data_IF_839149584903
#
_entry.id   IF_839149584903
#
_cell.length_a   1.000
_cell.length_b   1.000
_cell.length_c   1.000
_cell.angle_alpha   90.00
_cell.angle_beta   90.00
_cell.angle_gamma   90.00
#
_symmetry.space_group_name_H-M   'P 1'
#
loop_
_entity.id
_entity.type
_entity.pdbx_description
1 polymer ?
#
# COMPACT_ATOMS: atom_id res chain seq x y z
N UNK A 1 -10.24 -8.63 26.86
CA UNK A 1 -9.73 -9.75 26.95
C UNK A 1 -8.64 -10.21 27.60
N UNK A 2 -8.53 -11.82 28.61
CA UNK A 2 -7.64 -11.96 28.90
C UNK A 2 -7.11 -13.14 28.70
N UNK A 3 -5.45 -12.89 28.06
CA UNK A 3 -5.08 -13.83 28.01
C UNK A 3 -4.69 -14.94 28.39
N UNK A 4 -3.99 -16.29 28.18
CA UNK A 4 -3.89 -17.66 29.74
C UNK A 4 -2.23 -17.24 29.81
N UNK A 5 -1.85 -16.68 28.61
CA UNK A 5 -0.35 -17.12 28.59
C UNK A 5 0.44 -15.83 27.34
N UNK A 6 1.73 -15.40 27.42
CA UNK A 6 2.38 -14.69 26.82
C UNK A 6 2.42 -15.69 24.76
N UNK A 7 2.19 -16.76 25.03
CA UNK A 7 1.89 -17.06 23.70
C UNK A 7 1.18 -17.22 22.90
N UNK A 8 -0.07 -16.88 23.62
CA UNK A 8 -1.39 -16.54 22.69
C UNK A 8 -2.25 -15.07 22.92
N UNK A 9 -0.82 -14.42 23.48
CA UNK A 9 -0.92 -13.04 23.47
C UNK A 9 -0.09 -12.58 22.84
N UNK A 10 0.84 -13.15 21.86
CA UNK A 10 1.57 -12.63 20.92
C UNK A 10 0.98 -13.09 19.14
N UNK A 11 0.48 -15.09 19.43
CA UNK A 11 -0.39 -15.47 18.43
C UNK A 11 -1.60 -14.19 18.08
N UNK A 12 -1.81 -13.90 19.42
CA UNK A 12 -3.31 -12.77 18.79
C UNK A 12 -2.25 -11.78 18.08
N UNK A 13 -1.97 -11.03 18.70
CA UNK A 13 -0.96 -10.00 17.89
C UNK A 13 -0.92 -10.65 16.66
N UNK A 14 -0.21 -11.29 16.40
CA UNK A 14 0.53 -11.59 14.93
C UNK A 14 -0.86 -11.87 14.09
N UNK A 15 -2.13 -12.54 14.31
CA UNK A 15 -3.10 -12.61 13.66
C UNK A 15 -3.49 -10.97 13.63
N UNK A 16 -3.87 -10.46 14.23
CA UNK A 16 -3.99 -9.04 14.16
C UNK A 16 -3.32 -7.88 12.92
N UNK A 17 -2.22 -8.26 13.29
CA UNK A 17 -1.40 -7.69 12.29
C UNK A 17 -1.34 -8.45 10.91
N UNK A 18 -1.21 -9.53 10.86
CA UNK A 18 -1.13 -10.06 9.27
C UNK A 18 -3.01 -9.57 9.05
N UNK A 19 -4.28 -9.64 9.50
CA UNK A 19 -5.62 -9.61 8.85
C UNK A 19 -5.00 -7.63 8.74
N UNK A 20 -4.36 -6.95 9.36
CA UNK A 20 -3.90 -5.29 9.06
C UNK A 20 -3.47 -5.17 7.74
N UNK A 21 -2.83 -6.11 7.06
CA UNK A 21 -1.49 -6.18 6.15
C UNK A 21 -2.20 -7.13 5.12
N UNK A 22 -3.71 -7.86 5.23
CA UNK A 22 -3.89 -8.37 4.09
C UNK A 22 -5.35 -7.66 3.64
N UNK A 23 -5.69 -6.37 4.55
CA UNK A 23 -6.65 -5.78 4.32
C UNK A 23 -6.36 -4.29 3.37
N UNK A 24 -5.28 -4.17 3.77
CA UNK A 24 -3.84 -2.96 3.59
C UNK A 24 -3.89 -3.53 1.83
N UNK A 25 -3.07 -4.69 1.62
CA UNK A 25 -2.78 -5.51 0.19
C UNK A 25 -4.37 -5.36 -0.73
N UNK A 26 -5.70 -5.68 0.19
CA UNK A 26 -6.72 -6.09 -1.00
C UNK A 26 -6.84 -4.41 -1.06
N UNK A 27 -7.10 -3.55 -0.55
CA UNK A 27 -7.17 -1.91 -0.45
C UNK A 27 -6.09 -1.82 -2.00
N UNK A 28 -5.14 -1.90 -1.57
CA UNK A 28 -4.25 -1.17 -2.04
C UNK A 28 -3.80 -2.02 -3.84
N UNK A 29 -4.27 -3.27 -3.93
CA UNK A 29 -4.50 -3.53 -5.20
C UNK A 29 -5.60 -3.45 -5.76
N UNK A 30 -6.44 -3.18 -5.01
CA UNK A 30 -7.84 -2.24 -5.71
C UNK A 30 -7.66 -0.95 -6.54
N UNK A 31 -7.11 -0.05 -5.40
CA UNK A 31 -6.62 0.99 -5.93
C UNK A 31 -5.41 1.23 -7.41
N UNK A 32 -5.40 0.43 -7.01
CA UNK A 32 -3.69 0.25 -8.15
C UNK A 32 -4.56 -0.28 -9.51
N UNK A 33 -5.81 -1.62 -9.39
CA UNK A 33 -6.25 -1.28 -10.73
C UNK A 33 -7.51 -0.50 -11.09
N UNK A 34 -7.87 0.24 -10.00
CA UNK A 34 -8.92 1.20 -10.32
C UNK A 34 -7.88 2.57 -11.00
N UNK A 35 -6.66 3.35 -10.52
CA UNK A 35 -5.46 4.03 -11.02
C UNK A 35 -5.46 3.54 -12.29
N UNK A 36 -4.74 2.42 -13.22
CA UNK A 36 -4.24 1.92 -14.25
C UNK A 36 -5.45 2.29 -15.04
N UNK A 37 -6.90 1.80 -14.63
CA UNK A 37 -8.30 2.02 -15.43
C UNK A 37 -8.16 3.33 -15.60
N UNK A 38 -8.58 4.06 -14.87
CA UNK A 38 -8.60 5.96 -14.91
C UNK A 38 -7.07 6.75 -15.82
N UNK A 39 -6.18 6.07 -15.77
CA UNK A 39 -4.90 6.17 -16.89
C UNK A 39 -5.18 5.75 -18.17
N UNK A 40 -5.65 4.59 -18.14
CA UNK A 40 -6.32 4.49 -19.76
C UNK A 40 -7.58 5.33 -19.90
N UNK A 41 -8.47 5.12 -19.56
CA UNK A 41 -9.61 6.03 -20.08
C UNK A 41 -9.46 7.13 -20.07
N UNK A 42 -8.72 8.38 -19.68
CA UNK A 42 -8.35 9.55 -20.06
C UNK A 42 -6.82 9.50 -21.45
N UNK A 43 -6.61 8.29 -21.38
CA UNK A 43 -5.39 8.15 -22.52
C UNK A 43 -4.34 9.08 -22.02
N UNK A 44 -3.98 9.06 -21.11
CA UNK A 44 -2.91 9.41 -20.81
C UNK A 44 -1.82 8.29 -19.97
N UNK A 45 -0.43 8.18 -20.29
CA UNK A 45 0.77 7.39 -19.23
C UNK A 45 0.65 7.29 -17.98
N UNK A 46 0.64 6.87 -17.40
CA UNK A 46 1.02 6.89 -15.80
C UNK A 46 2.67 7.23 -15.78
N UNK A 47 3.21 7.94 -14.81
CA UNK A 47 4.45 8.67 -14.45
C UNK A 47 5.40 7.08 -14.30
N UNK A 48 6.51 6.62 -14.69
CA UNK A 48 7.21 6.03 -14.48
C UNK A 48 7.23 5.71 -12.64
N UNK A 49 7.51 6.43 -12.22
CA UNK A 49 7.58 6.29 -10.59
C UNK A 49 6.59 5.75 -9.93
N UNK A 50 4.93 6.28 -10.51
CA UNK A 50 3.75 5.88 -10.18
C UNK A 50 3.22 4.77 -10.63
N UNK A 51 3.65 4.16 -11.83
CA UNK A 51 3.82 2.72 -12.63
C UNK A 51 4.41 1.93 -12.21
N UNK A 52 5.00 1.62 -11.88
CA UNK A 52 6.05 0.50 -10.64
C UNK A 52 5.95 0.86 -9.79
N UNK A 53 5.16 1.11 -8.74
CA UNK A 53 4.62 1.63 -7.73
C UNK A 53 2.79 0.81 -8.18
N UNK A 54 2.61 1.24 -9.19
CA UNK A 54 1.01 0.25 -9.28
C UNK A 54 1.54 -1.47 -9.57
N UNK A 55 2.42 -1.23 -10.28
CA UNK A 55 2.70 -3.04 -10.91
C UNK A 55 3.07 -3.88 -9.80
N UNK A 56 3.81 -3.15 -8.79
CA UNK A 56 4.32 -4.29 -8.00
C UNK A 56 2.93 -4.76 -7.13
N UNK A 57 2.14 -4.03 -6.95
CA UNK A 57 0.64 -5.09 -6.59
C UNK A 57 0.66 -5.51 -7.25
N UNK A 58 -0.32 -5.38 -8.20
CA UNK A 58 -0.62 -5.65 -9.98
C UNK A 58 -0.44 -6.98 -10.27
N UNK A 59 1.40 -7.18 -9.93
CA UNK A 59 2.03 -8.59 -10.87
C UNK A 59 2.45 -9.04 -9.22
N UNK A 60 2.14 -9.06 -8.05
CA UNK A 60 2.28 -9.54 -6.73
C UNK A 60 3.63 -9.60 -6.24
N UNK A 61 4.36 -8.49 -6.58
CA UNK A 61 5.84 -8.32 -6.06
C UNK A 61 6.11 -8.75 -4.74
N UNK A 62 5.07 -8.33 -4.40
CA UNK A 62 5.21 -8.41 -2.67
C UNK A 62 5.37 -9.79 -2.19
N UNK A 63 4.54 -10.55 -2.74
CA UNK A 63 5.28 -12.57 -2.91
C UNK A 63 6.97 -12.72 -2.72
N UNK A 64 7.67 -11.92 -3.45
CA UNK A 64 9.13 -12.47 -3.46
C UNK A 64 9.98 -11.38 -2.45
N UNK A 65 9.30 -10.36 -2.00
CA UNK A 65 9.91 -9.54 -1.17
C UNK A 65 9.17 -9.36 0.26
N UNK A 66 10.04 -10.32 1.00
CA UNK A 66 9.25 -10.21 2.53
C UNK A 66 9.59 -8.93 3.13
N UNK A 67 8.62 -8.43 4.51
CA UNK A 67 8.62 -7.59 5.15
C UNK A 67 8.18 -6.31 4.39
N UNK A 68 8.52 -6.20 2.94
CA UNK A 68 8.07 -4.96 1.87
C UNK A 68 6.83 -4.41 2.25
N UNK A 69 5.71 -5.33 2.55
CA UNK A 69 3.95 -4.68 2.58
C UNK A 69 3.90 -3.96 4.00
N UNK A 70 4.50 -4.57 4.99
CA UNK A 70 4.93 -3.93 6.81
C UNK A 70 5.44 -2.57 6.36
N UNK A 71 6.55 -2.26 5.64
CA UNK A 71 7.46 -1.38 5.06
C UNK A 71 6.42 0.04 4.16
N UNK A 72 5.59 -0.74 3.70
CA UNK A 72 4.67 0.06 2.45
C UNK A 72 3.28 0.78 3.68
N UNK A 73 2.64 -0.81 4.12
CA UNK A 73 1.28 -0.01 5.15
C UNK A 73 1.85 1.31 6.26
N UNK A 74 3.51 0.72 6.86
CA UNK A 74 3.29 1.98 7.93
C UNK A 74 3.77 3.08 7.40
N UNK A 75 4.71 3.23 6.01
CA UNK A 75 4.95 4.53 5.57
C UNK A 75 3.68 4.97 4.99
N UNK A 76 2.75 4.60 4.73
CA UNK A 76 0.95 5.06 4.48
C UNK A 76 0.57 5.53 5.31
N UNK A 77 0.43 4.57 6.38
CA UNK A 77 0.17 5.52 7.29
C UNK A 77 0.57 6.85 7.98
N UNK A 78 1.96 7.24 8.20
CA UNK A 78 3.10 8.06 8.16
C UNK A 78 2.39 9.55 7.40
N UNK A 79 2.32 8.71 5.96
CA UNK A 79 2.31 10.21 4.97
C UNK A 79 0.73 10.25 4.95
N UNK A 80 -0.12 9.77 5.37
CA UNK A 80 -1.22 9.77 5.88
C UNK A 80 -1.66 11.11 6.32
N UNK A 81 -0.83 10.52 8.14
CA UNK A 81 -1.44 11.64 8.76
C UNK A 81 -1.26 12.67 8.60
N UNK A 82 -0.04 13.21 7.37
CA UNK A 82 0.18 14.53 7.06
C UNK A 82 -0.45 14.62 5.51
N UNK A 83 -1.39 14.16 5.43
CA UNK A 83 -2.16 15.04 4.13
C UNK A 83 -3.69 15.51 4.10
N UNK A 84 -4.15 16.57 3.35
CA UNK A 84 -4.86 16.78 3.67
C UNK A 84 -6.07 16.19 3.29
N UNK A 85 -7.52 16.23 4.11
CA UNK A 85 -8.52 15.24 3.78
C UNK A 85 -8.68 15.07 2.07
N UNK A 86 -9.11 13.91 2.02
CA UNK A 86 -9.56 13.19 0.78
C UNK A 86 -10.65 13.83 -0.04
N UNK A 87 -10.92 14.63 -1.13
CA UNK A 87 -12.08 15.15 -1.71
C UNK A 87 -11.73 15.36 -3.19
N UNK A 88 -13.07 15.20 -3.63
CA UNK A 88 -13.33 14.71 -5.04
C UNK A 88 -12.36 14.96 -5.96
N UNK A 89 -11.62 16.27 -5.72
CA UNK A 89 -10.82 17.00 -6.79
C UNK A 89 -9.44 16.33 -6.59
N UNK A 90 -9.14 16.20 -5.19
CA UNK A 90 -7.79 15.90 -5.37
C UNK A 90 -7.56 13.90 -5.30
N UNK A 91 -8.48 13.48 -4.55
CA UNK A 91 -8.35 11.74 -4.56
C UNK A 91 -7.31 11.35 -5.66
N UNK A 92 -7.64 11.43 -7.00
CA UNK A 92 -6.66 10.94 -7.40
C UNK A 92 -5.09 11.26 -7.32
N UNK A 93 -5.12 12.45 -7.79
CA UNK A 93 -3.47 12.98 -7.10
C UNK A 93 -3.68 12.40 -6.15
N UNK A 94 -3.83 12.35 -4.69
CA UNK A 94 -3.08 11.15 -3.71
C UNK A 94 -3.00 10.08 -3.85
N UNK A 95 -3.98 9.45 -4.48
CA UNK A 95 -3.48 7.94 -4.89
C UNK A 95 -2.41 7.76 -5.51
N UNK A 96 -2.40 8.62 -6.93
CA UNK A 96 -1.28 8.48 -7.25
C UNK A 96 0.17 8.95 -6.66
N UNK A 97 0.02 9.87 -5.46
CA UNK A 97 1.40 10.23 -4.89
C UNK A 97 1.68 9.12 -3.56
N UNK A 98 0.83 8.32 -3.30
CA UNK A 98 0.68 6.83 -1.80
C UNK A 98 1.68 6.07 -3.66
N UNK A 99 1.35 5.97 -4.30
CA UNK A 99 2.18 4.38 -5.41
C UNK A 99 3.52 5.37 -5.72
N UNK A 100 3.32 6.57 -5.71
CA UNK A 100 5.02 7.38 -6.11
C UNK A 100 5.81 6.97 -5.01
N UNK A 101 5.05 7.11 -3.66
CA UNK A 101 5.87 7.28 -2.10
C UNK A 101 6.39 5.41 -2.00
N UNK A 102 5.48 4.83 -2.45
CA UNK A 102 5.83 3.00 -2.28
C UNK A 102 7.04 2.75 -3.40
N UNK A 103 6.75 3.56 -4.90
CA UNK A 103 8.28 3.06 -5.61
C UNK A 103 9.32 3.69 -4.72
N UNK A 104 9.11 4.70 -4.45
CA UNK A 104 10.77 5.33 -3.80
C UNK A 104 11.01 4.68 -2.72
N UNK A 105 10.20 4.12 -1.94
CA UNK A 105 10.59 3.88 -0.26
C UNK A 105 10.71 2.00 -1.06
N UNK A 106 10.47 1.33 -1.80
CA UNK A 106 11.11 0.20 -2.60
C UNK A 106 11.98 -0.07 -2.85
N UNK A 107 12.80 0.68 -4.01
CA UNK A 107 13.81 1.40 -4.99
C UNK A 107 15.16 2.39 -3.54
N UNK A 108 14.72 2.05 -2.54
CA UNK A 108 15.94 2.60 -0.73
C UNK A 108 16.22 1.65 -0.49
N UNK A 109 15.07 0.97 -0.21
CA UNK A 109 15.11 -0.50 0.61
C UNK A 109 15.75 -1.61 0.16
N UNK A 110 15.98 -1.48 -1.50
CA UNK A 110 16.75 -2.68 -2.33
C UNK A 110 15.48 -3.74 -2.61
N UNK A 111 14.37 -3.96 -2.95
CA UNK A 111 13.30 -4.26 -3.59
C UNK A 111 13.31 -4.30 -5.00
#
# INVERSE_FOLDING_TARGET
MRFKNDRERHLFKTRKERRLLDEFLTDETLMAHTALTLFKTKRIDPPDDVYRGLVYFINEEWKKKPGSLCLLYETKKRVQADMPPAVKEIVFDQVCYFFKVYSAVLAKEGF
#
